data_IF_293231916556
#
_entry.id   IF_293231916556
#
_cell.length_a   1.000
_cell.length_b   1.000
_cell.length_c   1.000
_cell.angle_alpha   90.00
_cell.angle_beta   90.00
_cell.angle_gamma   90.00
#
_symmetry.space_group_name_H-M   'P 1'
#
loop_
_entity.id
_entity.type
_entity.pdbx_description
1 polymer ?
#
# COMPACT_ATOMS: atom_id res chain seq x y z
N UNK A 1 -17.05 -77.11 11.68
CA UNK A 1 -17.56 -77.08 10.08
C UNK A 1 -18.43 -75.56 10.10
N UNK A 2 -18.14 -74.89 9.87
CA UNK A 2 -18.90 -73.58 8.60
C UNK A 2 -17.82 -72.63 8.95
N UNK A 3 -17.20 -72.27 7.71
CA UNK A 3 -16.57 -71.33 7.14
C UNK A 3 -17.38 -70.29 6.62
N UNK A 4 -17.52 -68.96 7.12
CA UNK A 4 -17.94 -68.14 5.90
C UNK A 4 -17.67 -66.35 6.05
N UNK A 5 -16.13 -66.25 5.39
CA UNK A 5 -16.02 -65.10 4.83
C UNK A 5 -16.47 -64.48 4.00
N UNK A 6 -16.75 -63.36 4.10
CA UNK A 6 -17.31 -62.34 3.36
C UNK A 6 -16.70 -60.81 3.80
N UNK A 7 -15.72 -60.15 3.56
CA UNK A 7 -14.85 -59.46 2.54
C UNK A 7 -15.73 -58.06 2.62
N UNK A 8 -14.49 -56.99 3.12
CA UNK A 8 -13.88 -56.26 2.36
C UNK A 8 -14.85 -54.74 2.66
N UNK A 9 -14.47 -53.96 2.99
CA UNK A 9 -13.92 -52.53 2.70
C UNK A 9 -13.80 -51.39 3.58
N UNK A 10 -12.87 -50.50 2.89
CA UNK A 10 -13.15 -48.97 3.08
C UNK A 10 -11.93 -48.30 4.70
N UNK A 11 -11.03 -48.39 4.09
CA UNK A 11 -9.65 -47.39 4.78
C UNK A 11 -10.50 -46.00 4.59
N UNK A 12 -11.05 -45.41 5.82
CA UNK A 12 -11.04 -44.48 5.58
C UNK A 12 -9.81 -43.37 5.66
N UNK A 13 -9.21 -43.13 4.80
CA UNK A 13 -8.21 -41.83 4.60
C UNK A 13 -8.73 -40.97 5.05
N UNK A 14 -8.65 -40.20 6.80
CA UNK A 14 -9.21 -38.76 6.57
C UNK A 14 -8.13 -38.09 6.11
N UNK A 15 -7.65 -37.66 4.90
CA UNK A 15 -6.44 -36.94 4.71
C UNK A 15 -6.91 -35.52 5.73
N UNK A 16 -5.93 -35.20 6.47
CA UNK A 16 -5.97 -34.22 7.43
C UNK A 16 -5.63 -32.65 5.55
N UNK A 17 -6.10 -32.40 5.05
CA UNK A 17 -5.81 -31.46 4.36
C UNK A 17 -5.43 -30.19 5.60
N UNK A 18 -4.06 -30.39 5.57
CA UNK A 18 -3.30 -28.95 6.07
C UNK A 18 -3.20 -27.61 4.37
N UNK A 19 -4.56 -26.99 4.75
CA UNK A 19 -5.33 -26.31 3.92
C UNK A 19 -4.17 -24.98 4.19
N UNK A 20 -3.01 -24.79 4.00
CA UNK A 20 -2.04 -23.74 4.47
C UNK A 20 -2.80 -22.64 4.04
N UNK A 21 -3.43 -22.27 4.35
CA UNK A 21 -3.89 -20.40 3.95
C UNK A 21 -2.23 -20.01 3.58
N UNK A 22 -2.04 -19.51 2.85
CA UNK A 22 -1.03 -18.90 2.31
C UNK A 22 -1.37 -17.21 2.78
N UNK A 23 -1.82 -16.83 3.85
CA UNK A 23 -1.49 -15.13 4.27
C UNK A 23 -1.23 -14.76 2.63
N UNK A 24 -1.72 -14.39 1.68
CA UNK A 24 -0.97 -13.17 0.85
C UNK A 24 -0.65 -12.33 1.73
N UNK A 25 0.21 -11.97 2.44
CA UNK A 25 0.08 -10.04 3.14
C UNK A 25 0.35 -9.27 1.93
N UNK A 26 -0.36 -9.38 1.39
CA UNK A 26 -0.97 -7.95 0.30
C UNK A 26 -1.37 -6.85 1.04
N UNK A 27 -0.61 -6.38 1.99
CA UNK A 27 -0.86 -5.48 2.85
C UNK A 27 -0.17 -3.91 2.11
N UNK A 28 -0.67 -4.06 0.79
CA UNK A 28 -1.06 -2.71 -0.06
C UNK A 28 -2.13 -1.88 0.55
N UNK A 29 -1.34 -0.81 1.96
CA UNK A 29 -2.27 -0.19 2.87
C UNK A 29 -2.18 1.10 2.29
N UNK A 30 -3.14 1.66 1.78
CA UNK A 30 -3.83 3.04 2.25
C UNK A 30 -3.79 3.59 3.50
N UNK A 31 -2.83 4.78 3.06
CA UNK A 31 -2.98 4.99 5.05
C UNK A 31 -3.10 6.89 5.01
N UNK A 32 -4.16 7.66 5.22
CA UNK A 32 -4.16 9.28 5.30
C UNK A 32 -3.24 9.55 5.84
N UNK A 33 -2.07 10.37 5.41
CA UNK A 33 -1.24 11.01 6.18
C UNK A 33 -1.60 12.35 6.18
N UNK A 34 -1.94 13.29 5.30
CA UNK A 34 -2.21 14.73 5.55
C UNK A 34 -3.37 14.97 4.78
N UNK A 35 -3.78 16.58 5.28
CA UNK A 35 -5.09 17.18 4.95
C UNK A 35 -4.60 18.28 4.67
N UNK A 36 -4.76 19.01 3.64
CA UNK A 36 -4.50 19.84 2.93
C UNK A 36 -5.18 21.18 2.57
N UNK A 37 -5.40 22.22 3.58
CA UNK A 37 -6.28 22.93 3.32
C UNK A 37 -6.56 23.59 1.98
N UNK A 38 -7.48 23.69 1.09
CA UNK A 38 -7.35 24.28 -0.44
C UNK A 38 -8.23 25.30 -0.48
N UNK A 39 -8.90 25.87 0.26
CA UNK A 39 -9.74 27.41 0.33
C UNK A 39 -11.15 27.08 0.68
N UNK A 40 -12.07 27.96 1.45
CA UNK A 40 -13.05 27.29 2.30
C UNK A 40 -12.96 26.35 3.17
N UNK A 41 -14.38 25.18 2.78
CA UNK A 41 -14.47 24.32 3.81
C UNK A 41 -14.14 22.82 2.84
N UNK A 42 -12.90 23.36 1.88
CA UNK A 42 -12.44 22.27 1.47
C UNK A 42 -11.08 21.85 1.92
N UNK A 43 -10.71 20.15 1.38
CA UNK A 43 -9.69 20.10 1.72
C UNK A 43 -9.44 18.76 0.73
N UNK A 44 -7.63 19.06 0.32
CA UNK A 44 -7.30 17.86 -0.59
C UNK A 44 -6.63 16.67 1.07
N UNK A 45 -6.73 15.11 0.56
CA UNK A 45 -6.70 14.21 0.96
C UNK A 45 -5.47 13.77 0.70
N UNK A 46 -4.65 13.58 1.30
CA UNK A 46 -3.34 12.92 0.94
C UNK A 46 -2.95 11.39 1.87
N UNK A 47 -2.54 10.50 1.14
CA UNK A 47 -2.98 9.16 1.49
C UNK A 47 -1.35 8.37 0.99
N UNK A 48 -0.40 7.78 1.70
CA UNK A 48 0.64 6.97 1.76
C UNK A 48 0.13 5.73 0.89
N UNK A 49 -0.07 5.00 0.20
CA UNK A 49 0.02 3.31 -0.65
C UNK A 49 1.26 2.65 -0.48
N UNK A 50 1.09 1.93 -0.42
CA UNK A 50 2.24 0.84 -0.30
C UNK A 50 2.47 -0.08 1.00
N UNK A 51 3.88 -1.07 1.40
CA UNK A 51 4.19 -1.39 2.43
C UNK A 51 5.12 -0.94 3.12
N UNK A 52 4.31 0.08 4.39
CA UNK A 52 5.34 0.88 5.17
C UNK A 52 6.29 0.03 6.02
N UNK A 53 6.42 -1.21 6.38
CA UNK A 53 7.31 -2.01 6.70
C UNK A 53 8.33 -2.19 5.84
N UNK A 54 8.16 -2.01 4.77
CA UNK A 54 9.05 -2.54 3.67
C UNK A 54 8.95 -0.76 2.87
N UNK A 55 9.27 -0.25 3.00
CA UNK A 55 9.11 1.26 1.83
C UNK A 55 10.09 1.01 1.13
N UNK A 56 9.71 0.04 0.10
CA UNK A 56 9.89 -0.04 -1.36
C UNK A 56 8.97 0.42 -2.50
N UNK A 57 8.65 1.26 -2.70
CA UNK A 57 7.50 1.12 -4.11
C UNK A 57 6.83 1.97 -3.52
N UNK A 58 6.70 2.91 -2.40
CA UNK A 58 5.34 3.56 -1.93
C UNK A 58 5.03 4.80 -2.94
N UNK A 59 3.78 5.10 -2.43
CA UNK A 59 2.92 6.33 -3.77
C UNK A 59 2.62 7.31 -2.94
N UNK A 60 2.59 8.28 -3.12
CA UNK A 60 1.83 9.57 -2.35
C UNK A 60 0.52 9.83 -3.47
N UNK A 61 -0.49 9.73 -3.27
CA UNK A 61 -1.94 9.83 -3.47
C UNK A 61 -2.89 11.22 -3.06
N UNK A 62 -2.76 12.21 -3.82
CA UNK A 62 -3.73 13.45 -3.27
C UNK A 62 -4.83 12.80 -3.86
N UNK A 63 -6.25 12.89 -2.88
CA UNK A 63 -7.42 13.11 -3.38
C UNK A 63 -8.40 14.23 -3.20
N UNK A 64 -9.09 15.13 -4.33
CA UNK A 64 -10.36 16.14 -3.57
C UNK A 64 -9.78 17.22 -4.78
N UNK A 65 -10.18 18.59 -4.33
CA UNK A 65 -10.45 19.47 -5.32
C UNK A 65 -9.83 20.25 -6.12
N UNK A 66 -8.39 19.84 -5.91
CA UNK A 66 -7.80 20.31 -6.41
C UNK A 66 -6.92 19.09 -7.58
N UNK A 67 -8.05 17.82 -7.64
CA UNK A 67 -7.51 16.89 -8.62
C UNK A 67 -6.50 15.77 -8.35
N UNK A 68 -6.48 14.80 -9.21
CA UNK A 68 -5.99 13.39 -8.58
C UNK A 68 -4.56 13.75 -9.44
N UNK A 69 -3.54 12.89 -7.77
CA UNK A 69 -2.07 12.93 -7.92
C UNK A 69 -1.77 12.06 -7.44
N UNK A 70 -0.74 11.03 -9.03
CA UNK A 70 -0.40 9.61 -7.69
C UNK A 70 1.45 10.13 -7.72
N UNK A 71 2.20 9.61 -7.14
CA UNK A 71 3.44 10.67 -6.69
C UNK A 71 3.89 8.90 -6.68
N UNK A 72 5.35 8.58 -6.75
CA UNK A 72 6.19 7.52 -6.10
C UNK A 72 7.25 8.25 -5.51
N UNK A 73 7.64 7.44 -4.14
CA UNK A 73 8.42 8.47 -3.36
C UNK A 73 9.40 7.27 -2.89
N UNK A 74 10.20 7.88 -2.68
CA UNK A 74 11.37 6.88 -1.65
C UNK A 74 11.34 7.87 -0.30
N UNK A 75 11.69 7.33 1.18
CA UNK A 75 11.85 7.43 2.24
C UNK A 75 13.22 7.24 2.85
N UNK A 76 13.96 8.40 3.35
CA UNK A 76 15.14 7.78 3.77
C UNK A 76 15.00 8.58 5.48
N UNK A 77 14.81 7.57 6.22
CA UNK A 77 14.96 7.60 7.51
C UNK A 77 15.69 8.35 8.46
N UNK A 78 16.98 7.52 7.58
CA UNK A 78 18.65 8.30 8.45
C UNK A 78 18.73 9.74 8.38
N UNK A 79 18.23 9.99 7.00
CA UNK A 79 18.54 11.91 6.37
C UNK A 79 16.52 12.51 6.76
N UNK A 80 15.85 11.75 7.14
CA UNK A 80 14.11 11.96 7.39
C UNK A 80 14.28 13.08 6.55
N UNK A 81 14.30 12.37 5.03
CA UNK A 81 13.94 13.12 3.94
C UNK A 81 12.65 12.32 2.96
N UNK A 82 11.69 12.90 2.11
CA UNK A 82 10.79 12.15 1.35
C UNK A 82 11.63 12.18 -0.06
N UNK A 83 11.60 11.94 -1.03
CA UNK A 83 11.97 12.49 -2.44
C UNK A 83 11.43 11.58 -3.61
N UNK A 84 10.84 12.74 -4.57
CA UNK A 84 10.63 11.83 -5.99
C UNK A 84 10.97 10.71 -6.28
N UNK A 85 10.67 9.66 -6.69
CA UNK A 85 11.48 8.18 -7.35
C UNK A 85 10.79 8.13 -8.89
N UNK A 86 10.27 8.66 -9.34
CA UNK A 86 9.76 8.79 -11.01
C UNK A 86 8.85 9.83 -11.28
N UNK A 87 8.40 9.83 -12.26
CA UNK A 87 7.23 10.22 -13.18
C UNK A 87 6.05 10.20 -11.98
N UNK A 88 5.03 11.25 -12.03
CA UNK A 88 4.20 10.98 -11.36
C UNK A 88 2.51 11.30 -11.87
N UNK A 89 1.60 11.27 -11.78
CA UNK A 89 0.56 10.92 -12.57
C UNK A 89 -0.84 12.16 -12.11
N UNK A 90 -1.23 12.99 -12.97
CA UNK A 90 -2.18 13.82 -12.42
C UNK A 90 -3.58 13.73 -13.14
N UNK A 91 -4.65 13.04 -12.39
CA UNK A 91 -6.13 12.82 -12.97
C UNK A 91 -6.01 11.05 -13.98
N UNK A 92 -4.95 10.11 -13.01
CA UNK A 92 -4.94 9.22 -13.14
C UNK A 92 -3.95 8.99 -14.63
N UNK A 93 -3.92 9.91 -15.09
CA UNK A 93 -3.28 9.33 -16.68
C UNK A 93 -3.06 10.63 -17.44
N UNK A 94 -1.96 11.44 -17.15
CA UNK A 94 -1.17 12.64 -17.22
C UNK A 94 0.08 12.99 -16.82
N UNK A 95 0.99 11.92 -17.56
CA UNK A 95 2.67 12.07 -16.76
C UNK A 95 2.96 13.42 -16.48
N UNK A 96 3.43 13.66 -15.71
CA UNK A 96 4.23 14.78 -15.01
C UNK A 96 5.71 14.35 -14.54
N UNK A 97 6.96 15.38 -14.79
CA UNK A 97 8.00 15.00 -14.35
C UNK A 97 8.14 14.91 -13.12
N UNK A 98 9.16 13.83 -12.84
CA UNK A 98 9.93 13.87 -11.16
C UNK A 98 10.33 15.09 -10.44
N UNK A 99 10.57 15.93 -11.24
CA UNK A 99 10.86 17.11 -11.04
C UNK A 99 9.27 18.21 -10.67
N UNK A 100 8.78 18.40 -11.46
CA UNK A 100 7.02 18.65 -11.32
C UNK A 100 6.69 18.40 -9.87
N UNK A 101 6.53 16.81 -9.78
CA UNK A 101 6.05 15.99 -8.79
C UNK A 101 6.69 16.59 -7.45
N UNK A 102 7.80 16.82 -7.44
CA UNK A 102 8.53 17.12 -6.01
C UNK A 102 7.84 18.91 -6.10
N UNK A 103 7.56 19.18 -6.21
CA UNK A 103 7.30 20.86 -6.16
C UNK A 103 5.48 20.41 -5.57
N UNK A 104 4.81 19.40 -5.63
CA UNK A 104 3.92 19.15 -4.83
C UNK A 104 3.79 18.22 -3.26
N UNK A 105 5.34 18.24 -2.82
CA UNK A 105 5.97 17.69 -1.86
C UNK A 105 6.02 18.68 -0.53
N UNK A 106 5.11 19.36 -0.34
CA UNK A 106 5.62 20.42 0.80
C UNK A 106 5.78 20.00 1.83
N UNK A 107 7.02 20.73 3.12
CA UNK A 107 7.28 20.32 3.40
C UNK A 107 6.15 19.52 4.79
N UNK A 108 5.18 20.29 5.21
CA UNK A 108 3.99 19.65 6.18
C UNK A 108 4.09 18.15 5.60
N UNK A 109 3.64 18.00 4.41
CA UNK A 109 3.29 16.65 4.19
C UNK A 109 4.59 15.77 4.09
N UNK A 110 5.45 16.03 3.84
CA UNK A 110 6.92 15.14 3.79
C UNK A 110 6.76 14.39 5.37
N UNK A 111 6.90 15.80 6.58
CA UNK A 111 7.03 15.20 7.53
C UNK A 111 6.45 14.94 8.16
N UNK A 112 4.87 14.58 7.59
CA UNK A 112 3.66 13.92 8.05
C UNK A 112 4.18 12.43 7.65
N UNK A 113 4.61 12.37 6.36
CA UNK A 113 5.32 10.69 5.75
C UNK A 113 6.07 9.96 6.56
N UNK A 114 7.01 11.27 6.99
CA UNK A 114 8.76 10.42 7.94
C UNK A 114 8.14 9.98 9.04
N UNK A 115 7.26 10.99 9.33
CA UNK A 115 6.66 10.50 11.06
C UNK A 115 5.45 9.00 10.72
N UNK A 116 4.93 8.26 9.54
CA UNK A 116 4.56 7.42 9.35
C UNK A 116 5.28 6.37 9.23
N UNK A 117 6.50 6.67 8.79
CA UNK A 117 7.37 5.58 7.99
C UNK A 117 8.63 5.15 8.99
N UNK A 118 8.89 6.37 9.41
CA UNK A 118 10.29 6.27 10.22
C UNK A 118 10.08 6.21 11.56
N UNK A 119 10.08 4.81 12.07
CA UNK A 119 9.42 4.57 13.83
C UNK A 119 10.84 5.31 14.75
#
# INVERSE_FOLDING_TARGET
MIVCRFVAAALLLALTSFASAQEESSTDTRVLVYLDEVGGPYFDEWYLQGNIARPEGLTLQRSGKSGELSVPVTVDCHAATVSVSGPGLVFESMDISAAEAQEYIIAPLAEAVIQKVCP
#
